data_IF_518111661763
#
_entry.id   IF_518111661763
#
_cell.length_a   1.000
_cell.length_b   1.000
_cell.length_c   1.000
_cell.angle_alpha   90.00
_cell.angle_beta   90.00
_cell.angle_gamma   90.00
#
_symmetry.space_group_name_H-M   'P 1'
#
loop_
_entity.id
_entity.type
_entity.pdbx_description
1 polymer ?
#
# COMPACT_ATOMS: atom_id res chain seq x y z
N UNK A 1 0.22 -18.40 9.43
CA UNK A 1 1.24 -19.20 10.36
C UNK A 1 1.38 -18.72 11.52
N UNK A 2 1.71 -19.65 12.42
CA UNK A 2 1.45 -19.27 13.86
C UNK A 2 3.14 -19.42 14.45
N UNK A 3 3.21 -18.62 15.51
CA UNK A 3 4.33 -18.83 16.77
C UNK A 3 3.77 -19.51 18.02
N UNK A 4 4.44 -20.26 18.23
CA UNK A 4 3.98 -20.53 19.76
C UNK A 4 4.93 -20.20 20.86
N UNK A 5 4.24 -19.42 21.54
CA UNK A 5 5.47 -19.10 22.56
C UNK A 5 4.98 -19.53 24.04
N UNK A 6 5.74 -20.55 24.93
CA UNK A 6 5.24 -21.04 25.93
C UNK A 6 3.95 -21.81 26.43
N UNK A 7 2.63 -20.96 26.18
CA UNK A 7 0.96 -21.69 26.15
C UNK A 7 0.37 -20.58 25.09
N UNK A 8 0.80 -19.46 23.85
CA UNK A 8 0.13 -19.25 23.29
C UNK A 8 0.40 -19.19 21.73
N UNK A 9 -0.39 -19.49 20.89
CA UNK A 9 -0.60 -19.65 19.54
C UNK A 9 -0.92 -17.90 18.54
N UNK A 10 0.80 -17.37 18.58
CA UNK A 10 0.46 -15.75 17.99
C UNK A 10 0.63 -15.84 16.13
N UNK A 11 -0.47 -15.75 15.93
CA UNK A 11 -1.04 -15.50 14.53
C UNK A 11 0.10 -14.72 13.65
N UNK A 12 0.46 -14.82 13.25
CA UNK A 12 1.74 -14.28 12.08
C UNK A 12 0.72 -13.97 10.82
N UNK A 13 0.27 -12.51 10.72
CA UNK A 13 -0.72 -11.86 9.55
C UNK A 13 0.39 -11.95 8.49
N UNK A 14 -0.41 -13.00 6.85
CA UNK A 14 0.64 -13.18 5.72
C UNK A 14 0.17 -11.36 5.33
N UNK A 15 -0.01 -10.43 5.61
CA UNK A 15 -0.01 -9.14 4.77
C UNK A 15 -0.20 -7.97 6.56
N UNK A 16 0.64 -7.07 6.79
CA UNK A 16 0.81 -6.28 7.75
C UNK A 16 -0.78 -5.45 7.27
N UNK A 17 -1.79 -5.12 8.59
CA UNK A 17 -2.78 -4.07 8.10
C UNK A 17 -2.81 -3.09 7.91
N UNK A 18 -1.81 -2.49 8.69
CA UNK A 18 -1.44 -0.99 8.18
C UNK A 18 -0.73 -0.46 7.00
N UNK A 19 -0.20 -1.51 6.39
CA UNK A 19 -0.23 -1.53 4.75
C UNK A 19 -0.99 -1.78 3.90
N UNK A 20 -1.86 -2.29 4.12
CA UNK A 20 -3.31 -2.91 3.37
C UNK A 20 -4.06 -1.44 3.67
N UNK A 21 -4.65 -1.09 4.59
CA UNK A 21 -5.07 0.25 5.28
C UNK A 21 -4.45 1.14 3.82
N UNK A 22 -3.72 1.83 4.49
CA UNK A 22 -2.60 2.92 4.01
C UNK A 22 -2.79 2.43 2.16
N UNK A 23 -2.32 1.44 1.56
CA UNK A 23 -2.12 0.99 -0.08
C UNK A 23 -4.05 1.87 -0.28
N UNK A 24 -4.93 1.27 0.32
CA UNK A 24 -6.25 1.21 -0.08
C UNK A 24 -6.70 2.52 0.29
N UNK A 25 -6.46 3.35 1.36
CA UNK A 25 -6.71 4.57 1.52
C UNK A 25 -5.86 5.53 0.07
N UNK A 26 -4.90 5.41 -0.02
CA UNK A 26 -3.75 5.96 -0.97
C UNK A 26 -4.56 5.73 -2.32
N UNK A 27 -5.12 4.24 -2.50
CA UNK A 27 -5.99 4.42 -3.81
C UNK A 27 -7.17 5.17 -4.21
N UNK A 28 -8.05 5.55 -3.36
CA UNK A 28 -8.76 6.68 -2.88
C UNK A 28 -8.99 7.74 -3.29
N UNK A 29 -7.65 8.20 -2.63
CA UNK A 29 -7.32 9.64 -1.84
C UNK A 29 -6.58 10.24 -3.20
N UNK A 30 -5.55 9.17 -3.91
CA UNK A 30 -5.28 8.98 -5.80
C UNK A 30 -5.54 9.21 -6.86
N UNK A 31 -6.98 8.68 -6.60
CA UNK A 31 -8.09 7.96 -7.95
C UNK A 31 -7.98 9.40 -8.13
N UNK A 32 -8.08 9.12 -10.29
CA UNK A 32 -8.87 10.02 -10.83
C UNK A 32 -10.47 9.64 -11.28
N UNK A 33 -11.25 10.65 -10.31
CA UNK A 33 -12.47 10.66 -10.02
C UNK A 33 -13.19 11.29 -11.79
N UNK A 34 -12.21 11.80 -12.26
CA UNK A 34 -12.96 12.25 -13.39
C UNK A 34 -13.10 11.70 -15.22
N UNK A 35 -12.86 9.96 -14.91
CA UNK A 35 -12.64 9.23 -16.09
C UNK A 35 -13.90 8.20 -15.28
N UNK A 36 -15.11 8.80 -16.40
CA UNK A 36 -16.37 7.92 -15.78
C UNK A 36 -15.97 6.51 -16.18
N UNK A 37 -16.54 5.76 -15.22
CA UNK A 37 -16.47 4.04 -15.50
C UNK A 37 -15.34 3.26 -15.00
N UNK A 38 -14.20 4.13 -14.41
CA UNK A 38 -13.22 3.56 -14.10
C UNK A 38 -13.05 3.18 -12.80
N UNK A 39 -12.59 2.03 -12.02
CA UNK A 39 -12.65 1.60 -10.69
C UNK A 39 -10.96 1.08 -9.91
N UNK A 40 -10.52 0.94 -9.09
CA UNK A 40 -10.03 0.48 -7.92
C UNK A 40 -10.46 -1.04 -8.01
N UNK A 41 -9.33 -1.53 -8.61
CA UNK A 41 -9.35 -3.08 -8.64
C UNK A 41 -8.07 -3.81 -7.64
N UNK A 42 -8.97 -4.71 -6.69
CA UNK A 42 -8.09 -5.34 -5.85
C UNK A 42 -7.71 -6.86 -6.30
N UNK A 43 -6.91 -6.89 -6.79
CA UNK A 43 -6.38 -8.72 -7.19
C UNK A 43 -5.62 -9.78 -5.97
N UNK A 44 -6.05 -10.68 -5.73
CA UNK A 44 -5.99 -11.12 -4.46
C UNK A 44 -5.00 -12.78 -5.01
N UNK A 45 -3.75 -12.65 -5.48
CA UNK A 45 -2.61 -13.84 -5.66
C UNK A 45 -2.23 -14.83 -4.71
N UNK A 46 -1.99 -16.17 -4.88
CA UNK A 46 -1.52 -16.99 -3.89
C UNK A 46 -0.36 -16.60 -2.67
N UNK A 47 0.35 -15.68 -3.86
CA UNK A 47 1.56 -14.68 -3.39
C UNK A 47 1.64 -13.81 -2.98
N UNK A 48 0.78 -12.94 -3.46
CA UNK A 48 0.72 -11.00 -3.29
C UNK A 48 -1.15 -10.28 -3.57
N UNK A 49 -1.04 -9.20 -2.83
CA UNK A 49 -2.12 -8.68 -3.70
C UNK A 49 -1.92 -7.75 -4.43
N UNK A 50 -2.35 -7.34 -5.40
CA UNK A 50 -2.21 -6.03 -6.18
C UNK A 50 -3.69 -5.50 -6.13
N UNK A 51 -3.00 -3.80 -5.65
CA UNK A 51 -4.23 -2.67 -5.43
C UNK A 51 -3.86 -1.67 -7.00
N UNK A 52 -5.11 -1.74 -8.27
CA UNK A 52 -4.58 -1.13 -9.27
C UNK A 52 -6.09 0.43 -8.32
N UNK A 53 -5.11 2.01 -9.07
CA UNK A 53 -6.27 2.71 -8.82
C UNK A 53 -6.01 3.81 -10.12
N UNK A 54 -6.92 4.13 -10.66
CA UNK A 54 -6.88 5.08 -12.32
C UNK A 54 -6.60 6.40 -11.58
N UNK A 55 -5.48 6.84 -12.56
CA UNK A 55 -4.69 7.78 -12.43
C UNK A 55 -3.32 7.51 -11.87
N UNK A 56 -2.14 7.93 -12.28
CA UNK A 56 -1.08 7.94 -12.40
C UNK A 56 -0.20 8.92 -11.03
N UNK A 57 0.63 9.03 -11.33
CA UNK A 57 1.77 10.19 -10.40
C UNK A 57 0.76 11.39 -10.82
N UNK A 58 0.83 12.65 -9.27
CA UNK A 58 0.00 13.54 -9.97
C UNK A 58 1.18 15.02 -11.09
N UNK A 59 2.13 14.39 -10.99
CA UNK A 59 3.20 14.99 -11.68
C UNK A 59 3.64 14.84 -12.79
N UNK A 60 2.91 13.49 -12.97
CA UNK A 60 3.57 12.37 -14.30
C UNK A 60 4.38 11.90 -14.66
N UNK A 61 5.24 11.86 -12.72
CA UNK A 61 6.19 11.16 -12.70
C UNK A 61 6.17 9.79 -12.75
N UNK A 62 7.16 8.77 -12.98
CA UNK A 62 6.73 7.16 -12.88
C UNK A 62 7.47 6.96 -11.69
N UNK A 63 6.75 6.25 -10.61
CA UNK A 63 6.87 6.37 -9.12
C UNK A 63 8.33 4.87 -9.22
N UNK A 64 8.40 4.46 -10.35
CA UNK A 64 9.62 3.08 -10.08
C UNK A 64 10.71 4.07 -10.22
N UNK A 65 11.01 5.00 -10.51
CA UNK A 65 12.00 6.01 -10.74
C UNK A 65 12.67 6.67 -9.73
N UNK A 66 11.76 6.82 -8.86
CA UNK A 66 11.53 7.92 -8.05
C UNK A 66 12.26 6.98 -6.34
N UNK A 67 13.04 8.03 -5.46
CA UNK A 67 12.77 7.35 -4.51
C UNK A 67 12.21 7.71 -3.43
N UNK A 68 11.23 7.05 -3.11
CA UNK A 68 10.29 7.22 -2.32
C UNK A 68 10.44 7.80 -0.59
N UNK A 69 11.87 7.35 -0.75
CA UNK A 69 11.77 8.17 0.78
C UNK A 69 12.21 9.32 0.86
N UNK A 70 12.53 9.99 -0.24
CA UNK A 70 12.76 11.53 -1.13
C UNK A 70 11.43 12.34 -1.47
N UNK A 71 10.29 11.65 -1.80
CA UNK A 71 8.99 12.50 -2.50
C UNK A 71 8.67 13.25 -1.48
N UNK A 72 8.24 14.49 -2.12
CA UNK A 72 7.49 15.15 -1.66
C UNK A 72 5.87 14.92 -1.53
N UNK A 73 4.95 15.56 -1.34
CA UNK A 73 3.53 14.86 -0.92
C UNK A 73 2.56 15.66 -1.47
N UNK A 74 2.09 15.08 -2.40
CA UNK A 74 1.26 15.53 -3.41
C UNK A 74 -0.55 14.52 -3.78
N UNK A 75 -1.26 15.60 -3.22
CA UNK A 75 -2.56 14.87 -3.39
C UNK A 75 -3.20 15.25 -4.17
N UNK A 76 -3.95 14.49 -4.87
CA UNK A 76 -5.16 14.85 -5.99
C UNK A 76 -6.42 15.31 -4.93
N UNK A 77 -6.59 14.18 -4.21
CA UNK A 77 -8.34 14.55 -3.97
C UNK A 77 -8.24 15.17 -2.01
N UNK A 78 -8.00 16.27 -1.74
CA UNK A 78 -7.36 16.55 -0.64
C UNK A 78 -8.47 16.96 0.33
N UNK A 79 -9.86 16.89 -0.16
CA UNK A 79 -11.16 16.94 1.07
C UNK A 79 -11.41 15.24 1.37
N UNK A 80 -11.24 14.41 0.35
CA UNK A 80 -10.99 12.52 0.90
C UNK A 80 -9.94 12.60 1.67
N UNK A 81 -8.87 13.10 1.70
CA UNK A 81 -7.81 12.79 2.86
C UNK A 81 -8.13 13.62 4.00
N UNK A 82 -8.52 14.92 4.12
CA UNK A 82 -9.21 15.68 5.08
C UNK A 82 -10.13 14.24 5.86
N UNK A 83 -11.43 13.76 5.46
CA UNK A 83 -11.97 12.75 5.96
C UNK A 83 -11.43 11.66 6.08
N UNK A 84 -10.58 10.80 5.48
CA UNK A 84 -10.02 10.06 6.56
C UNK A 84 -9.29 10.09 7.27
N UNK A 85 -8.36 11.50 7.39
CA UNK A 85 -7.55 11.63 8.54
C UNK A 85 -8.79 12.05 9.91
N UNK A 86 -9.78 12.68 9.78
CA UNK A 86 -10.54 12.86 10.71
C UNK A 86 -11.27 11.56 11.18
N UNK A 87 -11.18 10.72 10.65
CA UNK A 87 -12.11 9.23 10.55
C UNK A 87 -10.71 8.07 11.40
N UNK A 88 -9.55 9.14 11.68
CA UNK A 88 -8.61 8.29 11.97
C UNK A 88 -8.33 6.79 11.28
N UNK A 89 -8.38 6.76 10.31
CA UNK A 89 -8.22 5.86 9.16
C UNK A 89 -6.57 5.86 8.30
N UNK A 90 -5.95 7.55 8.47
CA UNK A 90 -5.02 7.73 7.82
C UNK A 90 -4.44 8.85 8.91
N UNK A 91 -2.71 8.53 9.21
CA UNK A 91 -2.35 9.38 9.69
C UNK A 91 -1.70 10.47 8.82
N UNK A 92 -1.49 11.84 9.55
CA UNK A 92 -2.00 13.17 8.50
C UNK A 92 0.23 13.05 8.12
N UNK A 93 1.10 12.28 8.52
CA UNK A 93 1.98 11.61 8.08
C UNK A 93 2.52 11.73 6.72
N UNK A 94 2.99 12.35 5.96
CA UNK A 94 3.67 12.73 4.64
C UNK A 94 4.58 11.96 3.53
N UNK A 95 3.99 10.48 4.25
CA UNK A 95 4.51 9.48 3.62
C UNK A 95 4.38 8.36 3.65
N UNK A 96 2.89 8.01 3.10
CA UNK A 96 1.77 6.67 2.77
C UNK A 96 2.97 5.70 2.15
N UNK A 97 3.78 5.93 1.43
CA UNK A 97 4.51 5.03 0.81
C UNK A 97 5.49 4.10 1.33
N UNK A 98 6.38 5.00 2.67
CA UNK A 98 7.08 5.12 3.73
C UNK A 98 6.49 3.89 4.61
N UNK A 99 5.29 4.42 4.90
CA UNK A 99 4.64 3.54 6.11
C UNK A 99 4.36 2.33 5.41
N UNK A 100 3.71 2.38 3.98
CA UNK A 100 4.07 0.91 3.90
C UNK A 100 5.26 0.01 3.87
N UNK A 101 6.08 0.20 3.03
CA UNK A 101 7.57 -0.01 3.29
C UNK A 101 7.96 -0.51 4.92
N UNK A 102 8.08 0.18 5.23
CA UNK A 102 8.57 0.28 7.47
C UNK A 102 7.54 -0.31 7.86
N UNK A 103 6.15 -0.76 7.75
CA UNK A 103 5.15 -2.19 8.45
C UNK A 103 5.92 -2.93 7.91
N UNK A 104 5.99 -3.41 6.34
CA UNK A 104 6.48 -4.56 6.30
C UNK A 104 7.71 -4.82 6.53
N UNK A 105 8.84 -3.77 6.63
CA UNK A 105 10.15 -4.29 7.44
C UNK A 105 9.76 -4.51 9.48
N UNK A 106 8.86 -4.52 9.65
CA UNK A 106 8.62 -4.71 11.25
C UNK A 106 8.44 -6.34 11.08
N UNK A 107 7.91 -6.87 10.08
CA UNK A 107 7.20 -8.39 10.27
C UNK A 107 8.37 -9.45 10.51
N UNK A 108 8.30 -10.36 11.41
CA UNK A 108 9.16 -10.99 11.37
C UNK A 108 9.69 -12.07 10.44
N UNK A 109 8.47 -12.21 9.14
CA UNK A 109 9.39 -12.85 8.24
C UNK A 109 9.34 -12.54 7.01
N UNK A 110 9.89 -11.00 6.77
CA UNK A 110 10.39 -9.61 6.37
C UNK A 110 11.38 -10.13 5.65
N UNK A 111 11.64 -9.81 4.02
CA UNK A 111 13.18 -10.30 3.74
C UNK A 111 13.00 -9.30 2.44
N UNK A 112 14.11 -8.61 1.73
CA UNK A 112 14.01 -7.94 0.51
C UNK A 112 13.63 -7.90 -0.68
N UNK A 113 12.86 -9.69 -0.70
CA UNK A 113 12.34 -9.84 -1.83
C UNK A 113 10.80 -9.63 -1.92
N UNK A 114 10.04 -9.58 -0.29
CA UNK A 114 9.11 -9.66 0.13
C UNK A 114 8.78 -7.83 0.19
N UNK A 115 9.73 -7.13 -0.39
CA UNK A 115 9.78 -5.37 0.01
C UNK A 115 8.33 -5.01 -1.21
N UNK A 116 7.42 -4.12 -0.44
CA UNK A 116 6.51 -3.78 -1.61
C UNK A 116 7.07 -3.30 -2.55
N UNK A 117 6.05 -3.20 -3.93
CA UNK A 117 6.01 -2.62 -5.02
C UNK A 117 5.07 -1.67 -5.07
N UNK A 118 5.84 -0.80 -6.37
CA UNK A 118 5.05 0.28 -6.46
C UNK A 118 5.46 0.90 -8.32
N UNK A 119 4.38 0.94 -8.82
CA UNK A 119 4.35 0.63 -10.35
C UNK A 119 3.28 2.13 -11.19
N UNK A 120 3.89 2.81 -11.27
CA UNK A 120 2.84 4.50 -12.34
C UNK A 120 3.08 4.07 -13.84
N UNK A 121 2.13 4.69 -14.20
CA UNK A 121 2.05 5.34 -15.68
C UNK A 121 1.47 6.63 -15.62
N UNK A 122 1.37 7.01 -16.76
CA UNK A 122 0.73 8.10 -16.76
C UNK A 122 -1.20 8.52 -16.46
N UNK A 123 -1.29 7.37 -16.20
CA UNK A 123 -2.90 7.23 -16.14
C UNK A 123 -3.65 5.99 -14.83
N UNK A 124 -2.43 5.29 -14.67
CA UNK A 124 -2.50 4.62 -13.64
C UNK A 124 -1.57 4.34 -12.23
N UNK A 125 -1.99 3.87 -11.16
CA UNK A 125 -1.03 3.16 -10.25
C UNK A 125 -1.43 1.95 -9.77
N UNK A 126 -0.05 1.37 -9.32
CA UNK A 126 -0.75 0.22 -8.86
C UNK A 126 0.54 0.12 -7.88
N UNK A 127 -0.05 -0.91 -6.26
CA UNK A 127 0.66 -1.50 -5.19
C UNK A 127 0.50 -2.76 -5.56
N UNK A 128 1.77 -3.58 -5.19
CA UNK A 128 2.29 -5.11 -5.18
C UNK A 128 2.53 -5.10 -3.58
N UNK A 129 1.69 -6.09 -3.07
CA UNK A 129 2.02 -6.09 -1.38
C UNK A 129 2.12 -7.95 -1.36
N UNK A 130 2.90 -8.18 -0.89
CA UNK A 130 3.63 -9.58 -0.93
C UNK A 130 3.18 -10.47 0.16
N UNK A 131 2.98 -11.88 0.49
CA UNK A 131 2.23 -12.29 1.07
C UNK A 131 3.59 -12.70 1.88
N UNK A 132 4.01 -12.83 3.12
CA UNK A 132 5.09 -12.78 4.51
C UNK A 132 5.22 -14.50 4.61
N UNK A 133 3.88 -15.27 4.59
CA UNK A 133 4.12 -16.56 4.69
C UNK A 133 4.01 -17.58 3.35
N UNK A 134 3.58 -17.70 2.37
CA UNK A 134 3.64 -17.69 1.09
C UNK A 134 4.66 -19.35 1.03
N UNK A 135 6.00 -18.72 0.56
CA UNK A 135 6.70 -19.80 0.86
C UNK A 135 7.04 -21.00 1.55
N UNK A 136 6.28 -20.49 2.74
CA UNK A 136 6.43 -21.36 3.86
C UNK A 136 4.98 -22.58 4.34
N UNK A 137 4.18 -22.14 3.52
CA UNK A 137 3.01 -23.11 3.79
C UNK A 137 3.42 -24.71 3.07
#
# INVERSE_FOLDING_TARGET
MWLTRDYDRIGLPDYPSQAINESIINALIHRDYKTIGSEIHIDMYDNRIEIYSPGGMYDASLIQEQNVFKLEKQIRNPILANVFFHLGLTKNNTTGLKTIINDYKNQFHYNKKLKPKFFSTNSSFVVTLYNLNYNRQ
#
